data_IF_015441502234
#
_entry.id   IF_015441502234
#
_cell.length_a   1.000
_cell.length_b   1.000
_cell.length_c   1.000
_cell.angle_alpha   90.00
_cell.angle_beta   90.00
_cell.angle_gamma   90.00
#
_symmetry.space_group_name_H-M   'P 1'
#
loop_
_entity.id
_entity.type
_entity.pdbx_description
1 polymer ?
#
# COMPACT_ATOMS: atom_id res chain seq x y z
N UNK A 1 -2.67 8.47 58.37
CA UNK A 1 -1.56 7.88 58.78
C UNK A 1 -2.16 6.70 59.29
N UNK A 2 -2.31 5.34 59.17
CA UNK A 2 -1.95 4.20 59.63
C UNK A 2 -1.15 3.57 58.62
N UNK A 3 0.27 3.01 58.81
CA UNK A 3 0.60 1.58 58.30
C UNK A 3 0.39 0.31 58.54
N UNK A 4 -0.28 -1.03 57.62
CA UNK A 4 0.05 -1.85 57.93
C UNK A 4 1.21 -2.77 57.73
N UNK A 5 2.16 -3.30 58.06
CA UNK A 5 2.60 -4.90 57.60
C UNK A 5 2.43 -5.26 56.15
N UNK A 6 3.89 -4.85 56.87
CA UNK A 6 5.31 -5.55 56.97
C UNK A 6 5.42 -7.21 56.08
N UNK A 7 6.54 -7.66 55.48
CA UNK A 7 6.70 -9.44 55.27
C UNK A 7 6.55 -10.36 53.71
N UNK A 8 7.52 -10.95 53.48
CA UNK A 8 8.64 -11.00 53.27
C UNK A 8 9.39 -12.10 52.31
N UNK A 9 10.09 -12.23 51.70
CA UNK A 9 10.75 -13.61 51.05
C UNK A 9 10.44 -14.51 49.55
N UNK A 10 11.28 -14.79 48.67
CA UNK A 10 12.37 -14.52 48.50
C UNK A 10 12.21 -14.98 46.88
N UNK A 11 13.62 -15.20 46.35
CA UNK A 11 14.36 -15.88 45.27
C UNK A 11 13.77 -16.52 44.02
N UNK A 12 14.03 -15.99 42.55
CA UNK A 12 14.97 -16.57 41.91
C UNK A 12 14.66 -18.31 41.35
N UNK A 13 14.51 -17.96 40.30
CA UNK A 13 14.83 -19.25 39.36
C UNK A 13 14.83 -19.33 37.93
N UNK A 14 16.35 -19.31 37.47
CA UNK A 14 16.58 -19.22 36.19
C UNK A 14 16.19 -20.66 35.60
N UNK A 15 16.19 -20.91 34.42
CA UNK A 15 15.51 -21.81 33.72
C UNK A 15 16.50 -21.58 31.95
N UNK A 16 17.42 -21.53 31.74
CA UNK A 16 18.20 -22.60 30.66
C UNK A 16 17.62 -23.01 29.79
N UNK A 17 17.00 -22.69 28.93
CA UNK A 17 17.10 -23.88 27.31
C UNK A 17 17.91 -23.29 26.25
N UNK A 18 18.30 -24.37 25.59
CA UNK A 18 19.57 -24.51 24.70
C UNK A 18 19.35 -24.72 23.44
N UNK A 19 18.98 -23.62 22.45
CA UNK A 19 18.99 -24.24 20.75
C UNK A 19 20.18 -24.41 20.42
N UNK A 20 20.46 -25.84 19.93
CA UNK A 20 21.70 -25.87 18.72
C UNK A 20 21.49 -25.80 17.71
N UNK A 21 22.42 -25.91 16.91
CA UNK A 21 22.89 -25.80 15.57
C UNK A 21 22.51 -26.87 14.77
N UNK A 22 21.49 -26.93 13.70
CA UNK A 22 21.63 -27.88 12.47
C UNK A 22 22.20 -27.17 11.43
N UNK A 23 23.46 -27.52 11.18
CA UNK A 23 23.97 -27.50 9.56
C UNK A 23 23.64 -28.66 8.92
N UNK A 24 23.64 -28.48 7.32
CA UNK A 24 24.14 -29.64 6.64
C UNK A 24 24.42 -29.21 5.46
N UNK A 25 25.72 -29.56 5.09
CA UNK A 25 25.85 -28.78 4.13
C UNK A 25 25.95 -30.30 3.27
N UNK A 26 25.52 -30.59 1.74
CA UNK A 26 26.74 -31.13 0.91
C UNK A 26 26.12 -31.50 -0.68
N UNK A 27 27.31 -30.89 -1.67
CA UNK A 27 26.64 -31.42 -3.21
C UNK A 27 27.08 -32.43 -3.32
N UNK A 28 26.71 -32.88 -4.51
CA UNK A 28 26.95 -33.64 -5.47
C UNK A 28 26.43 -34.18 -6.63
N UNK A 29 26.08 -33.21 -7.77
CA UNK A 29 26.77 -33.85 -9.42
C UNK A 29 26.26 -35.11 -10.21
N UNK A 30 25.76 -35.52 -10.90
CA UNK A 30 25.85 -36.21 -12.18
C UNK A 30 25.51 -35.53 -13.22
N UNK A 31 26.34 -36.05 -14.19
CA UNK A 31 26.33 -35.49 -15.63
C UNK A 31 25.58 -37.43 -16.78
N UNK A 32 24.76 -37.48 -17.25
CA UNK A 32 24.98 -38.68 -18.84
C UNK A 32 24.02 -38.31 -19.71
N UNK A 33 25.20 -38.09 -20.95
CA UNK A 33 24.91 -37.16 -22.03
C UNK A 33 24.31 -38.70 -22.91
N UNK A 34 22.87 -39.04 -23.81
CA UNK A 34 23.01 -39.81 -25.19
C UNK A 34 22.55 -39.35 -25.72
N UNK A 35 23.02 -39.80 -27.14
CA UNK A 35 22.86 -39.11 -28.68
C UNK A 35 21.96 -39.64 -29.37
N UNK A 36 21.34 -38.77 -30.48
CA UNK A 36 20.77 -39.58 -32.12
C UNK A 36 19.70 -38.10 -32.19
N UNK A 37 20.08 -36.88 -33.12
CA UNK A 37 19.99 -37.65 -34.54
C UNK A 37 19.47 -37.29 -35.58
N UNK A 38 19.14 -36.75 -36.71
CA UNK A 38 17.92 -36.16 -37.73
C UNK A 38 16.76 -35.46 -37.32
N UNK A 39 16.51 -34.44 -38.19
CA UNK A 39 17.44 -33.86 -39.09
C UNK A 39 16.27 -32.57 -40.07
N UNK A 40 16.74 -31.65 -40.35
CA UNK A 40 15.77 -30.90 -41.05
C UNK A 40 14.93 -29.39 -40.64
N UNK A 41 15.71 -28.38 -40.33
CA UNK A 41 14.68 -27.04 -40.80
C UNK A 41 15.64 -25.82 -41.30
N UNK A 42 14.81 -25.02 -42.42
CA UNK A 42 15.21 -24.53 -42.89
C UNK A 42 16.03 -23.06 -42.32
N UNK A 43 17.10 -22.62 -43.24
CA UNK A 43 17.77 -21.54 -42.76
C UNK A 43 16.71 -20.07 -43.19
N UNK A 44 16.16 -19.53 -41.80
CA UNK A 44 15.83 -18.04 -42.32
C UNK A 44 16.59 -17.01 -41.25
N UNK A 45 16.92 -15.85 -42.27
CA UNK A 45 17.90 -14.98 -42.39
C UNK A 45 18.21 -14.45 -40.66
N UNK A 46 19.11 -14.41 -40.49
CA UNK A 46 19.75 -14.00 -38.92
C UNK A 46 20.34 -12.69 -39.38
N UNK A 47 19.69 -11.19 -39.69
CA UNK A 47 20.17 -10.28 -40.31
C UNK A 47 19.73 -9.04 -39.84
N UNK A 48 18.46 -9.44 -39.14
CA UNK A 48 17.26 -8.24 -39.10
C UNK A 48 17.23 -8.48 -37.87
N UNK A 49 17.89 -8.76 -36.31
CA UNK A 49 17.53 -8.51 -35.10
C UNK A 49 19.01 -8.13 -34.12
N UNK A 50 19.23 -6.94 -34.35
CA UNK A 50 20.11 -6.60 -33.80
C UNK A 50 20.45 -4.74 -33.32
N UNK A 51 19.12 -4.68 -33.47
CA UNK A 51 19.87 -2.70 -33.49
C UNK A 51 18.91 -2.32 -31.95
N UNK A 52 19.51 -2.17 -30.44
CA UNK A 52 19.17 -1.58 -30.08
C UNK A 52 19.37 -2.19 -28.57
N UNK A 53 20.03 -1.60 -27.65
CA UNK A 53 19.97 -1.61 -25.95
C UNK A 53 21.07 -2.70 -25.63
N UNK A 54 22.55 -2.35 -25.30
CA UNK A 54 22.84 -3.10 -24.37
C UNK A 54 22.58 -2.02 -23.14
N UNK A 55 21.91 -2.38 -22.35
CA UNK A 55 22.02 -1.81 -21.14
C UNK A 55 22.22 -2.92 -20.25
N UNK A 56 23.25 -2.47 -19.50
CA UNK A 56 23.67 -3.12 -18.27
C UNK A 56 22.97 -3.43 -17.35
N UNK A 57 22.69 -4.56 -16.35
CA UNK A 57 22.63 -4.86 -15.23
C UNK A 57 22.26 -4.07 -14.19
N UNK A 58 23.05 -3.37 -14.15
CA UNK A 58 23.77 -2.25 -13.33
C UNK A 58 23.40 -0.65 -13.35
N UNK A 59 22.90 -0.35 -14.68
CA UNK A 59 22.42 0.81 -15.10
C UNK A 59 20.84 0.01 -14.88
N UNK A 60 20.16 -0.63 -15.45
CA UNK A 60 18.70 -1.00 -14.80
C UNK A 60 18.44 -0.90 -13.58
N UNK A 61 19.60 -1.22 -12.73
CA UNK A 61 19.57 -0.97 -10.90
C UNK A 61 19.39 0.33 -10.72
N UNK A 62 20.67 1.10 -11.21
CA UNK A 62 20.56 2.46 -11.07
C UNK A 62 19.42 2.95 -11.73
N UNK A 63 18.87 2.96 -12.60
CA UNK A 63 17.42 3.47 -13.04
C UNK A 63 16.34 3.40 -12.63
N UNK A 64 16.25 1.83 -12.11
CA UNK A 64 15.13 1.93 -11.18
C UNK A 64 15.04 2.28 -9.95
N UNK A 65 16.10 2.47 -9.18
CA UNK A 65 16.53 3.15 -8.16
C UNK A 65 16.58 4.74 -8.37
N UNK A 66 17.05 5.88 -9.52
CA UNK A 66 16.70 6.75 -9.40
C UNK A 66 14.92 6.96 -9.82
N UNK A 67 14.24 5.88 -10.43
CA UNK A 67 12.88 5.89 -10.46
C UNK A 67 12.03 5.66 -9.12
N UNK A 68 12.35 5.15 -8.29
CA UNK A 68 12.07 4.59 -6.62
C UNK A 68 12.48 6.04 -5.69
N UNK A 69 13.44 6.56 -5.92
CA UNK A 69 14.04 8.26 -5.51
C UNK A 69 12.78 9.33 -5.98
N UNK A 70 12.72 9.31 -7.17
CA UNK A 70 11.74 10.16 -7.60
C UNK A 70 10.39 9.91 -7.27
N UNK A 71 9.90 8.60 -6.57
CA UNK A 71 8.35 8.96 -5.80
C UNK A 71 8.38 8.62 -4.43
N UNK A 72 9.57 8.92 -3.83
CA UNK A 72 9.35 9.43 -2.64
C UNK A 72 8.42 10.70 -2.31
N UNK A 73 7.33 10.94 -1.44
CA UNK A 73 6.28 12.25 -1.11
C UNK A 73 7.22 13.25 -0.45
N UNK A 74 7.11 14.35 -1.20
CA UNK A 74 7.69 15.70 -0.27
C UNK A 74 7.58 15.48 1.20
N UNK A 75 8.44 15.83 1.76
CA UNK A 75 8.47 15.98 3.41
C UNK A 75 8.32 17.86 3.39
N UNK A 76 8.70 18.47 2.92
CA UNK A 76 9.16 19.80 3.29
C UNK A 76 8.51 20.82 2.17
N UNK A 77 8.28 22.15 2.77
CA UNK A 77 6.98 22.92 1.49
C UNK A 77 8.49 22.65 0.59
N UNK A 78 9.54 23.07 0.51
CA UNK A 78 10.67 23.34 -0.51
C UNK A 78 10.98 22.27 -1.69
N UNK A 79 10.64 20.75 -1.23
CA UNK A 79 10.18 19.42 -2.06
C UNK A 79 9.36 20.03 -2.81
N UNK A 80 7.93 19.96 -2.07
CA UNK A 80 6.83 20.09 -2.74
C UNK A 80 6.87 20.82 -3.84
N UNK A 81 7.79 22.00 -3.70
CA UNK A 81 7.27 23.32 -4.45
C UNK A 81 8.17 23.07 -6.07
N UNK A 82 9.17 21.78 -6.26
CA UNK A 82 9.76 21.35 -6.85
C UNK A 82 9.31 19.99 -7.45
N UNK A 83 8.14 19.72 -7.30
CA UNK A 83 7.74 18.39 -7.57
C UNK A 83 6.39 18.83 -8.77
N UNK A 84 6.20 18.25 -9.53
CA UNK A 84 5.15 17.92 -10.29
C UNK A 84 4.02 17.39 -10.09
N UNK A 85 2.80 17.79 -9.39
CA UNK A 85 1.57 17.14 -9.48
C UNK A 85 0.34 16.79 -10.48
N UNK A 86 0.74 15.95 -11.30
CA UNK A 86 -0.42 15.97 -12.46
C UNK A 86 -1.44 15.60 -12.16
N UNK A 87 -1.86 14.97 -11.14
CA UNK A 87 -3.40 14.20 -10.35
C UNK A 87 -3.98 15.75 -9.75
N UNK A 88 -2.88 16.11 -8.83
CA UNK A 88 -3.78 17.18 -7.97
C UNK A 88 -3.70 18.93 -8.18
N UNK A 89 -3.16 18.92 -10.05
CA UNK A 89 -3.35 19.86 -10.50
C UNK A 89 -4.81 20.50 -11.19
N UNK A 90 -5.66 19.33 -10.85
CA UNK A 90 -6.73 18.68 -11.85
C UNK A 90 -8.26 18.99 -10.59
N UNK A 91 -7.72 18.90 -9.32
CA UNK A 91 -8.39 18.48 -8.16
C UNK A 91 -8.83 20.16 -7.69
N UNK A 92 -10.18 20.14 -7.22
CA UNK A 92 -10.66 21.47 -6.52
C UNK A 92 -9.43 21.86 -5.12
N UNK A 93 -8.18 21.76 -5.22
CA UNK A 93 -7.55 22.49 -4.13
C UNK A 93 -6.49 23.76 -4.22
N UNK A 94 -6.28 24.15 -3.56
CA UNK A 94 -5.76 25.37 -3.95
C UNK A 94 -4.25 25.44 -4.30
N UNK A 95 -3.49 25.85 -5.23
CA UNK A 95 -2.09 25.87 -5.36
C UNK A 95 -1.24 25.79 -4.36
N UNK A 96 0.04 25.46 -4.64
CA UNK A 96 1.04 26.23 -3.25
C UNK A 96 1.64 27.25 -3.33
N UNK A 97 1.71 28.37 -4.63
CA UNK A 97 2.20 29.37 -4.55
C UNK A 97 0.87 30.12 -4.35
N UNK A 98 -0.19 29.66 -4.06
CA UNK A 98 -1.74 30.52 -4.42
C UNK A 98 -1.80 30.96 -2.77
N UNK A 99 -1.83 32.26 -2.97
CA UNK A 99 -2.30 33.46 -1.30
C UNK A 99 -3.91 33.54 -1.37
N UNK A 100 -4.40 32.17 -0.40
CA UNK A 100 -6.05 32.23 0.28
C UNK A 100 -6.42 33.68 1.04
N UNK A 101 -7.21 34.42 0.19
CA UNK A 101 -7.81 35.54 0.73
C UNK A 101 -8.92 35.34 0.94
N UNK A 102 -10.29 34.53 0.51
CA UNK A 102 -11.63 34.03 1.27
C UNK A 102 -11.17 32.39 2.10
N UNK A 103 -12.23 32.48 2.54
CA UNK A 103 -13.08 31.23 3.06
C UNK A 103 -14.44 30.72 2.45
N UNK A 104 -14.31 30.35 0.98
CA UNK A 104 -15.63 29.97 0.43
C UNK A 104 -15.11 28.81 -0.54
N UNK A 105 -16.39 28.11 -1.27
CA UNK A 105 -16.14 26.47 -1.66
C UNK A 105 -14.87 26.90 -3.10
N UNK A 106 -13.96 26.08 -3.61
CA UNK A 106 -13.21 26.75 -4.36
C UNK A 106 -13.85 26.26 -6.09
N UNK A 107 -15.14 25.07 -6.07
CA UNK A 107 -16.17 25.07 -6.90
C UNK A 107 -17.64 25.19 -6.48
N UNK A 108 -18.13 25.92 -7.27
CA UNK A 108 -19.84 25.73 -7.23
C UNK A 108 -20.49 24.41 -6.82
N UNK A 109 -21.19 24.47 -5.80
CA UNK A 109 -22.04 22.95 -5.66
C UNK A 109 -22.81 22.76 -7.15
N UNK A 110 -22.10 21.58 -7.27
CA UNK A 110 -22.61 20.66 -7.99
C UNK A 110 -24.14 19.58 -8.16
N UNK A 111 -25.38 20.12 -8.97
CA UNK A 111 -26.11 19.31 -8.19
C UNK A 111 -25.81 17.61 -8.92
N UNK A 112 -26.70 16.78 -8.07
CA UNK A 112 -26.68 15.27 -8.50
C UNK A 112 -26.47 14.88 -9.72
N UNK A 113 -27.61 15.66 -10.98
CA UNK A 113 -27.07 15.00 -12.05
C UNK A 113 -25.86 15.22 -13.11
N UNK A 114 -24.96 16.12 -12.51
CA UNK A 114 -23.96 16.46 -13.11
C UNK A 114 -22.40 15.36 -12.32
N UNK A 115 -22.99 14.35 -11.32
CA UNK A 115 -22.24 13.77 -10.58
C UNK A 115 -22.30 12.07 -11.66
N UNK A 116 -20.99 11.63 -12.14
CA UNK A 116 -21.27 10.95 -12.91
C UNK A 116 -21.89 9.52 -11.83
N UNK A 117 -22.72 8.56 -12.25
CA UNK A 117 -23.61 7.87 -11.81
C UNK A 117 -22.92 6.04 -11.98
N UNK A 118 -22.15 6.34 -12.77
CA UNK A 118 -21.08 5.19 -13.24
C UNK A 118 -19.38 5.21 -12.70
N UNK A 119 -19.01 3.66 -11.39
CA UNK A 119 -17.50 3.80 -11.17
C UNK A 119 -16.85 4.40 -11.90
N UNK A 120 -15.61 4.95 -11.50
CA UNK A 120 -14.46 4.95 -12.18
C UNK A 120 -14.23 3.78 -13.20
N UNK A 121 -13.43 3.56 -13.92
CA UNK A 121 -12.77 2.42 -14.57
C UNK A 121 -11.49 1.97 -14.08
N UNK A 122 -11.55 1.20 -13.75
CA UNK A 122 -10.19 0.36 -13.29
C UNK A 122 -9.05 -0.78 -13.75
N UNK A 123 -8.03 -0.59 -13.70
CA UNK A 123 -7.26 -1.22 -15.12
C UNK A 123 -7.38 -2.68 -14.81
N UNK A 124 -7.19 -3.65 -16.36
CA UNK A 124 -7.96 -4.80 -16.45
C UNK A 124 -7.70 -5.98 -15.34
N UNK A 125 -8.51 -6.59 -15.06
CA UNK A 125 -8.12 -7.58 -13.89
C UNK A 125 -8.46 -6.97 -12.16
N UNK A 126 -8.99 -6.25 -12.20
CA UNK A 126 -9.57 -5.46 -10.85
C UNK A 126 -11.57 -5.00 -10.78
N UNK A 127 -11.38 -5.02 -9.95
CA UNK A 127 -13.27 -4.59 -9.84
C UNK A 127 -13.40 -3.86 -8.47
N UNK A 128 -14.01 -3.40 -8.25
CA UNK A 128 -14.68 -2.43 -7.52
C UNK A 128 -15.11 -3.20 -6.47
N UNK A 129 -15.38 -3.06 -4.58
CA UNK A 129 -16.10 -3.55 -3.82
C UNK A 129 -16.43 -3.08 -2.58
N UNK A 130 -17.86 -3.00 -2.15
CA UNK A 130 -18.20 -2.03 -1.28
C UNK A 130 -17.95 -3.62 0.14
N UNK A 131 -17.18 -3.08 0.96
CA UNK A 131 -16.63 -3.93 2.16
C UNK A 131 -17.85 -3.41 3.09
N UNK A 132 -18.25 -4.53 3.59
CA UNK A 132 -19.18 -4.94 4.79
C UNK A 132 -18.53 -5.26 6.06
N UNK A 133 -17.87 -4.46 6.72
CA UNK A 133 -17.58 -4.24 8.02
C UNK A 133 -17.87 -5.05 9.17
N UNK A 134 -19.46 -5.46 9.06
CA UNK A 134 -20.16 -5.95 9.79
C UNK A 134 -19.45 -7.95 9.50
N UNK A 135 -19.08 -7.97 8.50
CA UNK A 135 -18.56 -9.40 8.21
C UNK A 135 -17.31 -9.78 8.84
N UNK A 136 -17.18 -10.59 9.59
CA UNK A 136 -15.63 -10.77 10.78
C UNK A 136 -14.32 -10.61 9.90
N UNK A 137 -14.99 -11.66 8.73
CA UNK A 137 -13.62 -12.53 7.27
C UNK A 137 -13.39 -10.84 6.38
N UNK A 138 -14.56 -9.95 6.34
CA UNK A 138 -13.99 -9.09 5.45
C UNK A 138 -13.21 -7.85 6.33
N UNK A 139 -13.83 -7.63 7.53
CA UNK A 139 -12.83 -6.90 8.42
C UNK A 139 -11.41 -7.43 8.71
N UNK A 140 -11.20 -8.81 8.95
CA UNK A 140 -10.03 -9.43 8.71
C UNK A 140 -9.06 -9.01 7.32
N UNK A 141 -9.63 -9.09 6.35
CA UNK A 141 -9.07 -8.87 5.27
C UNK A 141 -8.99 -7.38 5.01
N UNK A 142 -9.16 -6.43 5.35
CA UNK A 142 -8.91 -4.98 5.94
C UNK A 142 -8.00 -4.67 6.24
N UNK A 143 -8.52 -5.46 7.47
CA UNK A 143 -6.92 -5.62 8.98
C UNK A 143 -5.60 -5.54 7.76
N UNK A 144 -5.28 -7.20 8.05
CA UNK A 144 -4.39 -7.61 6.92
C UNK A 144 -4.22 -6.59 5.62
N UNK A 145 -5.06 -6.35 4.86
CA UNK A 145 -4.17 -4.57 3.69
C UNK A 145 -3.42 -3.85 4.72
N UNK A 146 -4.36 -3.49 5.57
CA UNK A 146 -3.72 -2.16 6.30
C UNK A 146 -1.95 -2.56 6.74
N UNK A 147 -1.98 -3.68 7.43
CA UNK A 147 -1.37 -3.94 8.54
C UNK A 147 0.32 -4.33 7.56
N UNK A 148 -0.23 -4.61 6.15
CA UNK A 148 0.83 -5.07 5.15
C UNK A 148 1.58 -4.29 4.68
N UNK A 149 0.67 -2.90 4.05
CA UNK A 149 0.79 -2.49 2.92
C UNK A 149 0.55 -0.55 3.53
N UNK A 150 0.26 -0.59 4.91
CA UNK A 150 -0.19 1.07 5.24
C UNK A 150 1.35 1.54 5.70
N UNK A 151 0.55 2.91 6.17
CA UNK A 151 2.20 4.00 6.67
C UNK A 151 2.97 3.55 7.19
N UNK A 152 4.51 3.34 6.93
CA UNK A 152 5.71 3.21 7.56
C UNK A 152 5.93 4.52 7.58
N UNK A 153 6.87 4.41 8.43
CA UNK A 153 8.16 5.51 9.30
C UNK A 153 9.04 5.36 8.03
N UNK A 154 9.71 6.43 7.84
CA UNK A 154 11.05 6.68 7.22
C UNK A 154 12.08 5.78 6.60
N UNK A 155 12.52 4.49 7.71
CA UNK A 155 13.23 3.82 7.83
C UNK A 155 12.38 2.36 8.14
N UNK A 156 11.48 2.55 7.77
CA UNK A 156 10.01 1.06 8.02
C UNK A 156 10.99 0.42 9.10
N UNK A 157 11.11 0.97 9.87
CA UNK A 157 10.80 0.05 11.62
C UNK A 157 9.66 0.12 11.85
N UNK A 158 8.81 0.63 11.94
CA UNK A 158 7.56 0.61 12.54
C UNK A 158 6.43 0.94 11.23
N UNK A 159 5.20 -0.01 11.91
CA UNK A 159 3.68 0.19 11.34
C UNK A 159 2.86 0.56 11.80
N UNK A 160 1.88 0.90 11.71
CA UNK A 160 0.31 0.95 12.40
C UNK A 160 -0.52 -0.08 12.00
N UNK A 161 -0.35 -0.89 12.99
CA UNK A 161 -1.11 -2.15 13.37
C UNK A 161 -2.22 -1.40 13.91
N UNK A 162 -3.42 -1.76 13.10
CA UNK A 162 -4.94 -1.06 13.34
C UNK A 162 -6.13 -2.02 13.74
N UNK A 163 -6.23 -2.47 15.10
CA UNK A 163 -6.97 -3.59 15.34
C UNK A 163 -8.22 -3.87 14.93
N UNK A 164 -8.84 -4.75 14.45
CA UNK A 164 -10.49 -4.72 13.76
C UNK A 164 -11.50 -4.13 14.37
N UNK A 165 -11.35 -4.45 15.78
CA UNK A 165 -12.45 -3.51 16.48
C UNK A 165 -11.93 -1.96 16.51
N UNK A 166 -10.80 -1.45 16.68
CA UNK A 166 -10.40 0.23 16.08
C UNK A 166 -10.70 0.36 14.72
N UNK A 167 -10.85 -0.34 13.77
CA UNK A 167 -11.07 -0.03 12.59
C UNK A 167 -12.95 0.44 12.35
N UNK A 168 -13.57 -0.90 12.99
CA UNK A 168 -15.20 -0.79 13.21
C UNK A 168 -15.00 0.38 13.95
N UNK A 169 -14.48 0.84 14.91
CA UNK A 169 -14.85 2.08 15.61
C UNK A 169 -14.43 3.20 14.86
N UNK A 170 -13.73 3.16 14.04
CA UNK A 170 -13.17 4.75 12.57
C UNK A 170 -13.85 4.62 12.10
N UNK A 171 -14.27 3.57 11.23
CA UNK A 171 -14.96 3.99 10.30
C UNK A 171 -16.55 3.72 10.21
N UNK A 172 -17.19 3.59 11.19
CA UNK A 172 -18.69 3.32 11.60
C UNK A 172 -19.22 4.46 12.63
N UNK A 173 -18.75 5.48 12.85
CA UNK A 173 -19.41 6.84 13.69
C UNK A 173 -20.50 6.99 12.70
N UNK A 174 -21.78 7.01 13.70
CA UNK A 174 -23.12 7.61 13.53
C UNK A 174 -23.55 8.35 11.98
N UNK A 175 -24.38 7.80 11.21
CA UNK A 175 -24.54 8.44 9.93
C UNK A 175 -23.56 7.86 9.04
N UNK A 176 -22.23 6.93 8.60
CA UNK A 176 -21.90 6.08 8.36
C UNK A 176 -22.31 5.28 7.45
N UNK A 177 -22.09 5.15 6.16
CA UNK A 177 -22.63 4.60 4.83
C UNK A 177 -21.83 3.38 4.18
N UNK A 178 -21.72 2.26 4.09
CA UNK A 178 -21.85 1.35 3.56
C UNK A 178 -20.68 1.31 2.52
N UNK A 179 -21.76 2.38 1.26
CA UNK A 179 -21.29 2.27 0.23
C UNK A 179 -20.31 3.32 -0.17
N UNK A 180 -19.61 4.17 1.25
CA UNK A 180 -18.62 4.84 1.59
C UNK A 180 -17.19 4.20 1.63
N UNK A 181 -17.66 2.62 2.23
CA UNK A 181 -16.32 1.83 2.24
C UNK A 181 -15.43 1.08 0.99
N UNK A 182 -15.41 1.98 0.29
CA UNK A 182 -14.95 1.34 -1.30
C UNK A 182 -13.15 0.67 -1.29
N UNK A 183 -13.55 -1.06 -1.33
CA UNK A 183 -12.60 -2.12 -1.68
C UNK A 183 -11.94 -2.13 -3.24
N UNK A 184 -10.65 -2.48 -3.52
CA UNK A 184 -10.75 -2.90 -4.78
C UNK A 184 -10.21 -4.50 -4.94
N UNK A 185 -10.67 -4.94 -5.31
CA UNK A 185 -10.57 -6.90 -5.45
C UNK A 185 -9.92 -6.78 -6.89
N UNK A 186 -8.48 -7.97 -6.65
CA UNK A 186 -8.42 -8.63 -8.09
C UNK A 186 -9.52 -9.65 -8.29
N UNK A 187 -10.03 -9.88 -9.78
CA UNK A 187 -11.17 -10.51 -10.16
C UNK A 187 -10.63 -12.06 -10.20
N UNK A 188 -8.96 -12.69 -10.10
CA UNK A 188 -8.95 -13.75 -10.69
C UNK A 188 -9.20 -14.40 -8.92
N UNK A 189 -8.91 -14.21 -8.29
CA UNK A 189 -8.47 -14.60 -6.54
C UNK A 189 -9.49 -13.83 -5.42
N UNK A 190 -9.80 -12.86 -5.84
CA UNK A 190 -10.96 -11.55 -5.42
C UNK A 190 -10.15 -11.68 -3.74
N UNK A 191 -8.80 -11.00 -4.02
CA UNK A 191 -7.99 -10.60 -2.85
C UNK A 191 -8.18 -9.28 -3.20
N UNK A 192 -8.21 -8.55 -1.92
CA UNK A 192 -8.28 -7.09 -1.44
C UNK A 192 -7.02 -6.56 -1.78
N UNK A 193 -7.08 -5.34 -2.59
CA UNK A 193 -5.51 -4.96 -2.36
C UNK A 193 -5.79 -3.42 -3.03
N UNK A 194 -7.05 -2.57 -2.40
CA UNK A 194 -6.86 -1.44 -2.49
C UNK A 194 -8.00 -1.06 -1.58
N UNK A 195 -8.09 0.16 -0.83
CA UNK A 195 -8.78 0.38 0.20
C UNK A 195 -9.36 2.26 0.19
N UNK A 196 -10.45 2.61 0.56
CA UNK A 196 -10.67 4.05 0.46
C UNK A 196 -12.03 4.15 1.27
N UNK A 197 -11.95 5.22 2.22
CA UNK A 197 -12.89 5.06 2.63
C UNK A 197 -13.70 7.19 3.40
N UNK A 198 -14.80 7.21 3.43
CA UNK A 198 -15.00 8.36 3.82
C UNK A 198 -16.24 7.81 5.31
N UNK A 199 -16.44 8.83 6.13
CA UNK A 199 -17.48 8.99 7.17
C UNK A 199 -17.52 10.71 6.98
N UNK A 200 -18.90 10.60 7.51
CA UNK A 200 -19.91 11.73 7.77
C UNK A 200 -19.37 12.99 8.83
N UNK A 201 -18.81 13.86 8.83
CA UNK A 201 -18.56 14.48 9.76
C UNK A 201 -18.60 16.44 9.21
N UNK A 202 -19.60 17.25 10.20
CA UNK A 202 -19.60 18.89 10.19
C UNK A 202 -18.40 19.38 10.74
N UNK A 203 -17.47 20.04 9.94
CA UNK A 203 -16.37 20.17 10.49
C UNK A 203 -16.84 22.10 10.57
N UNK A 204 -16.36 22.37 11.52
CA UNK A 204 -16.57 24.14 12.12
C UNK A 204 -15.14 25.00 11.06
N UNK A 205 -15.11 26.02 10.75
CA UNK A 205 -13.87 26.55 9.80
C UNK A 205 -14.25 27.87 9.91
N UNK A 206 -13.05 28.26 11.02
CA UNK A 206 -13.31 29.89 11.77
C UNK A 206 -14.37 30.05 11.95
N UNK A 207 -15.35 31.23 11.68
CA UNK A 207 -16.92 31.49 12.25
C UNK A 207 -17.88 30.93 11.52
N UNK A 208 -17.68 29.68 10.86
CA UNK A 208 -18.70 29.00 10.18
C UNK A 208 -18.37 27.58 10.44
#
# INVERSE_FOLDING_TARGET
MDDKAEVNENESHKGEVNEKEIKSKSAKKRNRRKKGHGGGDKMLDEAEIQAGCNISLQDIRKAVEVLSFQQKPAKTTEEALQKQYQFWNTQPVPKMDEKITCNEPIEPVKGTLEIRAEPYSLPVGFQWDTLNLDEPLVLKELYMLLNENYVEDDDSMFRFDYPPEFLKWALQPPGWRQDWHCGVRVIKNCRLVGFISAIPATLRIYNQ
#
